data_IF_444070129712
#
_entry.id   IF_444070129712
#
_cell.length_a   1.000
_cell.length_b   1.000
_cell.length_c   1.000
_cell.angle_alpha   90.00
_cell.angle_beta   90.00
_cell.angle_gamma   90.00
#
_symmetry.space_group_name_H-M   'P 1'
#
loop_
_entity.id
_entity.type
_entity.pdbx_description
1 polymer ?
#
# COMPACT_ATOMS: atom_id res chain seq x y z
N UNK A 1 -15.53 12.53 4.69
CA UNK A 1 -16.13 11.43 5.20
C UNK A 1 -17.22 10.74 4.23
N UNK A 2 -17.12 10.09 2.96
CA UNK A 2 -17.88 10.08 1.85
C UNK A 2 -17.62 10.93 0.85
N UNK A 3 -16.11 10.58 0.47
CA UNK A 3 -15.48 10.92 -1.24
C UNK A 3 -15.78 9.77 -2.34
N UNK A 4 -16.67 9.63 -2.71
CA UNK A 4 -17.10 8.44 -3.82
C UNK A 4 -15.92 8.32 -4.88
N UNK A 5 -14.83 9.20 -4.87
CA UNK A 5 -13.60 8.91 -5.91
C UNK A 5 -12.66 8.13 -5.11
N UNK A 6 -12.72 7.29 -3.95
CA UNK A 6 -12.21 6.25 -3.56
C UNK A 6 -12.99 5.12 -3.53
N UNK A 7 -14.02 5.48 -3.51
CA UNK A 7 -15.11 4.00 -3.34
C UNK A 7 -16.37 4.26 -4.03
N UNK A 8 -16.09 3.69 -5.20
CA UNK A 8 -16.98 3.54 -6.46
C UNK A 8 -17.73 2.63 -6.64
N UNK A 9 -18.77 2.14 -6.45
CA UNK A 9 -20.03 1.13 -6.30
C UNK A 9 -19.79 0.21 -7.70
N UNK A 10 -19.50 1.47 -8.50
CA UNK A 10 -19.41 0.41 -9.84
C UNK A 10 -18.04 0.02 -10.13
N UNK A 11 -17.23 0.25 -9.77
CA UNK A 11 -15.89 -0.11 -9.66
C UNK A 11 -16.02 -2.06 -9.78
N UNK A 12 -16.83 -2.36 -9.27
CA UNK A 12 -16.92 -3.64 -9.06
C UNK A 12 -17.23 -4.69 -10.47
N UNK A 13 -18.17 -3.91 -11.05
CA UNK A 13 -18.99 -3.99 -12.41
C UNK A 13 -18.45 -3.25 -13.60
N UNK A 14 -17.69 -2.52 -13.70
CA UNK A 14 -16.83 -2.11 -15.02
C UNK A 14 -15.45 -1.74 -14.74
N UNK A 15 -15.02 -2.34 -15.53
CA UNK A 15 -13.34 -1.87 -15.25
C UNK A 15 -12.44 -0.38 -15.77
N UNK A 16 -13.48 0.03 -16.57
CA UNK A 16 -12.77 1.73 -16.26
C UNK A 16 -13.43 2.40 -14.87
N UNK A 17 -14.62 2.19 -14.12
CA UNK A 17 -14.70 2.50 -13.01
C UNK A 17 -13.33 2.22 -11.81
N UNK A 18 -13.43 0.66 -12.13
CA UNK A 18 -12.08 0.00 -11.25
C UNK A 18 -10.76 1.08 -11.43
N UNK A 19 -10.60 0.96 -12.79
CA UNK A 19 -9.39 1.96 -13.06
C UNK A 19 -9.31 3.37 -12.34
N UNK A 20 -10.66 3.90 -12.58
CA UNK A 20 -10.75 5.17 -12.41
C UNK A 20 -10.68 5.24 -10.87
N UNK A 21 -11.52 4.56 -10.07
CA UNK A 21 -11.02 4.49 -8.86
C UNK A 21 -9.44 4.30 -8.18
N UNK A 22 -8.86 3.40 -8.72
CA UNK A 22 -7.88 3.19 -7.99
C UNK A 22 -6.90 4.16 -8.57
N UNK A 23 -6.32 4.54 -9.36
CA UNK A 23 -6.14 6.12 -10.01
C UNK A 23 -6.23 7.01 -9.32
N UNK A 24 -7.71 7.08 -8.35
CA UNK A 24 -7.32 8.03 -7.01
C UNK A 24 -6.50 7.51 -5.86
N UNK A 25 -6.65 6.42 -5.91
CA UNK A 25 -5.34 6.11 -4.53
C UNK A 25 -3.98 6.26 -5.06
N UNK A 26 -3.54 6.36 -6.31
CA UNK A 26 -2.40 6.77 -6.61
C UNK A 26 -1.96 8.27 -5.00
N UNK A 27 -2.44 9.23 -5.41
CA UNK A 27 -1.74 10.34 -4.57
C UNK A 27 -1.88 10.26 -3.34
N UNK A 28 -2.42 8.92 -2.55
CA UNK A 28 -2.36 8.92 -1.44
C UNK A 28 -1.29 7.82 -0.57
N UNK A 29 -0.44 7.60 -2.21
CA UNK A 29 0.78 6.79 -1.48
C UNK A 29 1.94 7.96 -2.36
N UNK A 30 3.06 7.12 -1.79
CA UNK A 30 4.36 7.87 -2.22
C UNK A 30 4.88 7.32 -3.49
N UNK A 31 5.92 8.48 -4.04
CA UNK A 31 6.32 8.27 -5.47
C UNK A 31 7.18 6.96 -5.75
N UNK A 32 8.03 6.35 -4.75
CA UNK A 32 8.48 5.47 -4.58
C UNK A 32 7.55 4.23 -4.44
N UNK A 33 6.00 4.44 -3.88
CA UNK A 33 5.08 3.09 -3.45
C UNK A 33 5.43 2.84 -2.12
N UNK A 34 6.25 3.65 -1.39
CA UNK A 34 6.43 2.76 0.17
C UNK A 34 8.03 2.36 -0.20
N UNK A 35 8.78 1.77 -1.20
CA UNK A 35 10.17 1.72 -0.30
C UNK A 35 11.18 3.26 -0.73
N UNK A 36 12.02 2.96 0.43
CA UNK A 36 13.04 3.57 0.74
C UNK A 36 14.00 3.32 0.99
N UNK A 37 14.98 3.86 0.65
CA UNK A 37 16.37 3.69 1.26
C UNK A 37 16.84 4.69 2.24
N UNK A 38 17.80 3.46 2.93
CA UNK A 38 18.05 3.69 4.89
C UNK A 38 19.08 4.12 4.40
N UNK A 39 20.21 5.06 5.17
CA UNK A 39 21.29 4.66 5.52
C UNK A 39 22.43 4.09 6.27
N UNK A 40 22.98 3.27 6.37
CA UNK A 40 23.79 1.95 6.65
C UNK A 40 23.87 2.26 8.02
N UNK A 41 23.96 3.41 8.63
CA UNK A 41 24.02 3.80 10.09
C UNK A 41 23.16 4.19 10.81
N UNK A 42 22.05 4.25 10.15
CA UNK A 42 20.64 4.48 10.75
C UNK A 42 19.63 3.08 10.99
N UNK A 43 20.37 1.72 10.33
CA UNK A 43 19.81 0.18 10.39
C UNK A 43 20.24 -0.09 11.51
N UNK A 44 20.84 0.34 13.18
CA UNK A 44 21.04 -0.69 13.71
C UNK A 44 20.22 -0.83 14.65
N UNK A 45 18.80 -0.13 14.74
CA UNK A 45 17.72 0.18 15.36
C UNK A 45 16.36 -0.69 14.61
N UNK A 46 17.00 -1.49 13.72
CA UNK A 46 15.64 -1.96 12.75
C UNK A 46 15.80 -3.57 13.20
N UNK A 47 14.52 -4.21 12.69
CA UNK A 47 14.10 -5.78 12.82
C UNK A 47 15.15 -6.63 12.30
N UNK A 48 15.53 -5.81 11.18
CA UNK A 48 16.21 -6.82 9.94
C UNK A 48 16.61 -5.88 8.89
N UNK A 49 17.40 -6.73 8.33
CA UNK A 49 18.44 -6.35 7.25
C UNK A 49 17.46 -5.90 5.67
N UNK A 50 17.82 -5.04 4.87
CA UNK A 50 17.55 -4.57 3.53
C UNK A 50 17.10 -5.68 2.72
N UNK A 51 15.65 -5.78 1.94
CA UNK A 51 15.87 -6.29 0.47
C UNK A 51 16.73 -5.72 -0.50
N UNK A 52 17.14 -6.64 -0.96
CA UNK A 52 17.51 -6.64 -2.41
C UNK A 52 17.06 -6.97 -3.27
N UNK A 53 16.68 -6.01 -3.72
CA UNK A 53 15.31 -6.16 -4.84
C UNK A 53 15.37 -4.97 -5.72
N UNK A 54 14.63 -5.24 -6.94
CA UNK A 54 14.31 -3.56 -8.02
C UNK A 54 12.97 -4.44 -8.40
N UNK A 55 11.88 -3.49 -8.27
CA UNK A 55 10.66 -3.37 -8.53
C UNK A 55 10.73 -3.50 -9.92
N UNK A 56 11.38 -2.24 -10.45
CA UNK A 56 11.37 -1.64 -12.07
C UNK A 56 12.29 -2.47 -12.37
N UNK A 57 12.77 -4.19 -12.45
CA UNK A 57 13.57 -4.39 -13.30
C UNK A 57 15.09 -3.53 -13.92
N UNK A 58 15.67 -3.13 -13.20
CA UNK A 58 16.93 -2.40 -13.36
C UNK A 58 17.98 -3.52 -13.38
N UNK A 59 19.24 -3.41 -14.11
CA UNK A 59 20.05 -4.06 -14.56
C UNK A 59 20.86 -4.26 -12.60
N UNK A 60 20.64 -3.58 -11.56
CA UNK A 60 21.03 -3.48 -10.64
C UNK A 60 20.11 -3.45 -8.90
N UNK A 61 20.44 -4.84 -8.13
CA UNK A 61 19.48 -4.63 -7.01
C UNK A 61 20.20 -3.50 -6.32
N UNK A 62 18.91 -3.39 -5.13
CA UNK A 62 18.88 -2.12 -4.21
C UNK A 62 18.39 -2.87 -3.09
N UNK A 63 19.26 -2.65 -2.01
CA UNK A 63 19.19 -2.38 -0.84
C UNK A 63 17.78 -1.69 -0.03
N UNK A 64 16.68 -2.00 0.17
CA UNK A 64 15.47 -0.94 0.03
C UNK A 64 14.62 -1.79 1.50
N UNK A 65 14.08 -0.57 2.08
CA UNK A 65 13.05 -1.18 2.76
C UNK A 65 11.58 -0.67 2.23
N UNK A 66 10.45 -1.39 2.97
CA UNK A 66 9.40 -0.98 2.66
C UNK A 66 8.50 0.19 4.20
N UNK A 67 8.12 1.37 3.68
CA UNK A 67 7.00 1.80 5.09
C UNK A 67 5.79 0.89 5.00
N UNK A 68 5.30 -0.11 5.89
CA UNK A 68 4.46 -0.56 6.11
C UNK A 68 2.84 0.07 6.20
N UNK A 69 2.23 0.94 6.37
CA UNK A 69 1.32 1.99 6.27
C UNK A 69 1.09 2.05 4.02
N UNK A 70 2.41 2.35 3.62
CA UNK A 70 2.27 2.41 2.10
C UNK A 70 2.68 0.73 1.73
N UNK A 71 2.84 -0.26 2.37
CA UNK A 71 2.38 -1.73 1.81
C UNK A 71 1.29 -2.50 2.27
N UNK A 72 0.53 -2.19 3.39
CA UNK A 72 -1.04 -2.02 3.31
C UNK A 72 -1.84 -1.67 2.96
N UNK A 73 -1.95 -0.20 2.01
CA UNK A 73 -2.68 0.60 0.99
C UNK A 73 -2.28 -0.12 -0.01
N UNK A 74 -1.22 -0.63 -0.54
CA UNK A 74 -0.78 -1.41 -1.48
C UNK A 74 -1.45 -2.68 -1.42
N UNK A 75 -1.38 -3.60 -0.32
CA UNK A 75 -1.98 -5.01 -0.46
C UNK A 75 -3.54 -4.61 -0.73
N UNK A 76 -3.94 -3.56 0.05
CA UNK A 76 -5.46 -3.44 -0.40
C UNK A 76 -5.77 -2.94 -1.57
N UNK A 77 -5.60 -2.02 -2.42
CA UNK A 77 -5.78 -2.16 -3.95
C UNK A 77 -5.63 -3.23 -4.83
N UNK A 78 -4.52 -3.96 -4.49
CA UNK A 78 -4.40 -4.93 -5.48
C UNK A 78 -5.66 -5.99 -4.72
N UNK A 79 -6.01 -6.16 -4.02
CA UNK A 79 -7.09 -7.04 -3.14
C UNK A 79 -8.14 -6.13 -4.01
N UNK A 80 -8.82 -5.54 -4.14
CA UNK A 80 -9.77 -4.61 -4.52
C UNK A 80 -10.21 -4.69 -5.84
N UNK A 81 -8.64 -4.82 -6.80
CA UNK A 81 -8.77 -5.09 -8.11
C UNK A 81 -8.34 -6.78 -8.55
N UNK A 82 -7.85 -7.64 -7.85
CA UNK A 82 -8.07 -8.96 -7.77
C UNK A 82 -9.80 -9.26 -7.86
N UNK A 83 -10.38 -8.82 -6.56
CA UNK A 83 -12.01 -8.71 -6.33
C UNK A 83 -12.64 -8.29 -7.43
N UNK A 84 -12.49 -7.19 -8.12
CA UNK A 84 -13.13 -6.81 -9.08
C UNK A 84 -12.93 -7.43 -10.09
N UNK A 85 -11.79 -8.06 -10.78
CA UNK A 85 -11.66 -8.99 -11.74
C UNK A 85 -12.25 -10.49 -11.56
N UNK A 86 -12.32 -10.62 -10.47
CA UNK A 86 -13.33 -11.84 -10.63
C UNK A 86 -14.36 -12.29 -10.36
N UNK A 87 -15.53 -10.99 -9.93
CA UNK A 87 -16.77 -10.50 -10.12
C UNK A 87 -17.24 -9.45 -11.62
N UNK A 88 -16.35 -9.76 -12.65
CA UNK A 88 -16.75 -9.15 -13.98
C UNK A 88 -17.58 -10.16 -14.25
N UNK A 89 -18.80 -9.47 -14.63
CA UNK A 89 -19.80 -10.08 -15.51
C UNK A 89 -21.19 -10.80 -14.02
N UNK A 90 -20.57 -10.81 -13.45
CA UNK A 90 -21.78 -11.22 -12.21
C UNK A 90 -22.87 -9.85 -11.81
N UNK A 91 -23.98 -10.37 -12.00
CA UNK A 91 -25.57 -9.54 -11.78
C UNK A 91 -25.78 -9.43 -10.44
N UNK A 92 -24.42 -9.00 -9.24
CA UNK A 92 -24.88 -8.57 -7.99
C UNK A 92 -25.09 -7.09 -7.36
N UNK A 93 -24.79 -6.47 -7.66
CA UNK A 93 -24.92 -4.73 -8.67
C UNK A 93 -25.06 -4.76 -6.69
N UNK A 94 -26.39 -5.35 -5.73
CA UNK A 94 -26.85 -5.10 -4.67
C UNK A 94 -26.00 -4.95 -3.47
N UNK A 95 -24.29 -5.94 -4.16
CA UNK A 95 -22.99 -6.05 -2.85
C UNK A 95 -22.34 -5.12 -3.43
N UNK A 96 -22.02 -4.78 -4.54
CA UNK A 96 -21.29 -3.42 -5.07
C UNK A 96 -20.79 -2.47 -4.21
N UNK A 97 -22.12 -1.56 -3.62
CA UNK A 97 -21.99 -0.44 -2.73
C UNK A 97 -21.16 -0.97 -1.37
N UNK A 98 -22.16 -2.18 -0.80
CA UNK A 98 -21.44 -2.64 0.51
C UNK A 98 -19.78 -2.82 0.55
N UNK A 99 -19.33 -3.31 -0.39
CA UNK A 99 -17.95 -3.92 -0.67
C UNK A 99 -17.00 -2.71 -0.82
N UNK A 100 -17.43 -1.52 -1.58
CA UNK A 100 -17.03 -0.33 -1.84
C UNK A 100 -16.59 0.28 -0.74
N UNK A 101 -18.08 0.72 0.07
CA UNK A 101 -17.31 0.80 1.46
C UNK A 101 -16.96 0.57 2.25
N UNK A 102 -16.76 -0.68 2.24
CA UNK A 102 -15.65 -1.32 3.45
C UNK A 102 -14.00 -1.75 2.89
N UNK A 103 -13.88 -1.51 1.46
CA UNK A 103 -12.38 -1.40 1.18
C UNK A 103 -12.32 0.12 1.38
N UNK A 104 -12.98 1.60 1.15
CA UNK A 104 -13.22 2.35 1.59
C UNK A 104 -12.59 2.71 3.21
N UNK A 105 -13.62 2.13 4.37
CA UNK A 105 -13.52 1.92 5.54
C UNK A 105 -11.81 1.58 5.94
N UNK A 106 -11.42 0.19 5.51
CA UNK A 106 -10.11 -0.05 5.85
C UNK A 106 -8.99 0.76 5.21
N UNK A 107 -9.66 1.78 4.00
CA UNK A 107 -8.04 2.62 3.87
C UNK A 107 -8.43 3.59 4.81
N UNK A 108 -9.58 4.07 5.16
CA UNK A 108 -9.21 5.26 6.48
C UNK A 108 -8.91 4.58 7.32
N UNK A 109 -8.83 3.59 7.66
CA UNK A 109 -8.34 2.56 8.91
C UNK A 109 -6.66 2.86 8.76
N UNK A 110 -6.26 2.30 7.22
CA UNK A 110 -4.65 2.76 7.53
C UNK A 110 -4.27 3.66 7.30
N UNK A 111 -4.98 4.75 6.78
CA UNK A 111 -4.16 6.07 6.64
C UNK A 111 -4.47 6.48 8.09
N UNK A 112 -5.63 6.48 8.89
CA UNK A 112 -5.64 6.56 10.17
C UNK A 112 -4.48 5.81 11.40
N UNK A 113 -3.95 4.54 11.29
CA UNK A 113 -2.50 4.36 12.02
C UNK A 113 -1.83 4.48 11.56
N UNK A 114 -1.78 5.03 10.64
CA UNK A 114 -0.31 5.52 9.71
C UNK A 114 1.03 5.02 10.12
N UNK A 115 0.77 3.35 9.83
CA UNK A 115 2.03 2.70 10.50
C UNK A 115 3.27 3.26 9.50
N UNK A 116 4.56 3.45 10.33
CA UNK A 116 5.73 3.81 9.83
C UNK A 116 6.81 3.35 9.98
N UNK A 117 6.22 1.58 10.39
CA UNK A 117 7.47 0.15 10.30
C UNK A 117 7.67 0.75 9.44
N UNK A 118 9.28 -0.16 9.61
CA UNK A 118 10.48 -0.28 8.26
C UNK A 118 10.00 -1.78 7.83
N UNK A 119 10.07 -2.49 7.15
CA UNK A 119 9.80 -3.82 6.46
C UNK A 119 11.08 -3.81 6.16
N UNK A 120 12.01 -4.76 6.28
CA UNK A 120 12.88 -5.58 5.81
C UNK A 120 12.92 -7.47 5.66
N UNK A 121 14.17 -7.86 5.08
CA UNK A 121 14.39 -9.04 4.75
C UNK A 121 14.33 -9.98 6.35
N UNK A 122 13.29 -9.52 6.91
CA UNK A 122 13.41 -10.42 8.20
C UNK A 122 12.02 -10.77 8.78
N UNK A 123 10.94 -10.34 7.11
CA UNK A 123 9.76 -11.29 7.41
C UNK A 123 9.66 -12.55 6.66
N UNK A 124 9.86 -13.63 7.19
CA UNK A 124 9.13 -15.29 7.31
C UNK A 124 10.26 -16.18 7.50
N UNK A 125 10.33 -16.90 8.78
CA UNK A 125 10.68 -18.31 8.75
C UNK A 125 9.21 -18.85 9.48
N UNK A 126 8.97 -19.70 9.00
CA UNK A 126 7.40 -20.15 10.07
C UNK A 126 8.51 -21.30 10.34
N UNK A 127 7.97 -22.10 11.60
CA UNK A 127 6.91 -21.83 12.14
C UNK A 127 7.56 -21.16 13.98
N UNK A 128 5.87 -20.89 14.44
CA UNK A 128 6.19 -20.14 15.72
C UNK A 128 5.90 -18.49 15.91
N UNK A 129 5.52 -17.84 14.76
CA UNK A 129 4.49 -16.60 14.57
C UNK A 129 5.12 -15.58 15.78
N UNK A 130 5.80 -14.49 15.50
CA UNK A 130 6.13 -13.37 16.52
C UNK A 130 4.97 -12.46 15.35
N UNK A 131 4.13 -12.14 15.60
CA UNK A 131 3.41 -10.58 14.60
C UNK A 131 3.10 -9.55 15.52
N UNK A 132 3.87 -8.37 15.26
CA UNK A 132 3.95 -7.38 15.77
C UNK A 132 2.56 -6.92 16.43
N UNK A 133 2.27 -7.67 17.25
CA UNK A 133 1.15 -7.04 17.76
C UNK A 133 0.93 -6.22 19.68
N UNK A 134 0.50 -4.78 19.56
CA UNK A 134 0.75 -4.20 20.85
C UNK A 134 1.53 -2.72 20.45
N UNK A 135 1.70 -1.95 19.47
CA UNK A 135 2.11 -0.81 19.67
C UNK A 135 0.94 0.00 19.66
N UNK A 136 0.71 1.04 20.44
CA UNK A 136 -0.48 1.92 20.87
C UNK A 136 -0.24 2.81 19.62
N UNK A 137 -0.96 2.73 18.79
CA UNK A 137 -2.07 2.99 17.37
C UNK A 137 -2.30 4.60 18.09
N UNK A 138 -1.64 5.92 17.24
CA UNK A 138 -2.03 7.31 17.76
C UNK A 138 -1.90 7.66 16.21
N UNK A 139 -2.76 8.82 15.68
CA UNK A 139 -3.03 9.09 14.51
C UNK A 139 -1.57 9.74 13.99
N UNK A 140 -0.91 9.16 13.41
CA UNK A 140 0.31 9.42 12.47
C UNK A 140 -0.12 10.50 11.74
N UNK A 141 0.48 11.98 11.23
CA UNK A 141 0.33 12.44 9.84
C UNK A 141 0.41 11.46 8.55
N UNK A 142 -0.06 11.16 8.45
CA UNK A 142 -0.17 10.48 6.67
C UNK A 142 0.52 11.21 5.70
N UNK A 143 0.06 12.41 5.56
CA UNK A 143 1.42 13.70 4.62
C UNK A 143 2.80 13.84 5.57
N UNK A 144 3.20 13.11 6.61
CA UNK A 144 4.57 13.56 6.75
C UNK A 144 5.46 12.35 6.52
N UNK A 145 4.06 11.09 6.60
CA UNK A 145 5.17 9.38 6.54
C UNK A 145 5.16 9.31 4.52
N UNK A 146 4.33 10.41 3.81
CA UNK A 146 4.20 9.92 2.24
C UNK A 146 5.64 11.02 2.43
N UNK A 147 5.77 12.33 2.76
CA UNK A 147 7.17 13.24 2.43
C UNK A 147 7.99 12.99 2.91
N UNK A 148 8.34 12.25 4.25
CA UNK A 148 9.34 11.31 4.63
C UNK A 148 9.87 10.10 3.71
N UNK A 149 8.70 9.22 3.26
CA UNK A 149 8.99 8.54 2.41
C UNK A 149 9.41 8.75 0.68
N UNK A 150 9.10 10.13 0.60
CA UNK A 150 9.72 10.70 -1.11
C UNK A 150 10.86 11.36 -1.14
N UNK A 151 11.47 11.61 0.44
CA UNK A 151 12.95 12.08 0.58
C UNK A 151 13.60 10.99 0.69
N UNK A 152 13.14 10.11 0.78
CA UNK A 152 14.04 8.58 0.69
C UNK A 152 13.69 7.47 -0.40
N UNK A 153 13.00 8.20 -1.21
CA UNK A 153 12.61 7.39 -2.34
C UNK A 153 13.78 6.93 -3.66
N UNK A 154 13.99 5.39 -3.65
CA UNK A 154 15.05 4.67 -4.45
C UNK A 154 14.43 5.23 -5.87
N UNK A 155 13.23 4.86 -6.11
CA UNK A 155 12.82 5.22 -7.54
C UNK A 155 11.65 5.94 -7.83
N UNK A 156 11.46 6.29 -8.51
CA UNK A 156 10.20 7.10 -8.51
C UNK A 156 9.15 6.25 -9.70
N UNK A 157 8.31 5.63 -9.31
CA UNK A 157 7.78 4.74 -10.74
C UNK A 157 6.55 5.78 -11.60
N UNK A 158 7.20 5.01 -12.76
CA UNK A 158 7.17 6.00 -13.70
C UNK A 158 5.53 6.08 -14.22
N UNK A 159 4.25 7.01 -14.38
CA UNK A 159 2.83 6.82 -14.93
C UNK A 159 3.00 5.47 -15.67
N UNK A 160 2.09 5.07 -15.61
CA UNK A 160 1.46 3.78 -16.10
C UNK A 160 1.68 2.60 -15.84
N UNK A 161 2.75 2.63 -14.87
CA UNK A 161 3.19 1.24 -14.43
C UNK A 161 2.57 0.61 -13.21
N UNK A 162 1.25 0.84 -13.16
CA UNK A 162 0.24 1.37 -12.04
C UNK A 162 -0.49 -0.08 -11.79
N UNK A 163 0.06 -0.93 -10.88
CA UNK A 163 -0.72 -2.16 -9.98
C UNK A 163 -0.29 -0.82 -8.50
N UNK A 164 -0.85 -0.14 -7.65
CA UNK A 164 -1.17 -0.02 -6.23
C UNK A 164 -1.70 -1.62 -5.97
#
# INVERSE_FOLDING_TARGET
MNESKYANEAAFADPKELTKTLAEWLPLSSKGRGYVKIPEDERATLDGPPYLLNPLHRPHLQETYMVSGLHQLHCLSTIMASYAKIRQGEDESHLGFHIAHCFDYIRQGILCAGDATLEGNNSMKYPGVEIPWGTSHRCADWSAIVEWADERTIWPFPPGMDIL
#
